data_IF_349573644328
#
_entry.id   IF_349573644328
#
_cell.length_a   1.000
_cell.length_b   1.000
_cell.length_c   1.000
_cell.angle_alpha   90.00
_cell.angle_beta   90.00
_cell.angle_gamma   90.00
#
_symmetry.space_group_name_H-M   'P 1'
#
loop_
_entity.id
_entity.type
_entity.pdbx_description
1 polymer ?
#
# COMPACT_ATOMS: atom_id res chain seq x y z
N UNK A 1 -14.78 6.04 -25.64
CA UNK A 1 -13.85 6.52 -24.38
C UNK A 1 -14.99 7.95 -23.61
N UNK A 2 -14.90 8.65 -24.70
CA UNK A 2 -16.03 9.66 -23.93
C UNK A 2 -17.31 9.53 -24.07
N UNK A 3 -17.90 8.31 -24.65
CA UNK A 3 -19.22 7.90 -24.30
C UNK A 3 -19.27 6.93 -23.09
N UNK A 4 -18.51 6.47 -22.41
CA UNK A 4 -18.83 5.61 -21.07
C UNK A 4 -18.65 6.73 -19.94
N UNK A 5 -17.74 7.53 -19.74
CA UNK A 5 -16.99 8.47 -18.84
C UNK A 5 -18.68 9.74 -19.06
N UNK A 6 -18.60 10.46 -19.97
CA UNK A 6 -20.54 10.88 -20.43
C UNK A 6 -21.39 9.97 -19.90
N UNK A 7 -21.68 8.88 -19.78
CA UNK A 7 -23.15 7.88 -19.74
C UNK A 7 -22.69 7.80 -18.28
N UNK A 8 -21.54 7.96 -17.20
CA UNK A 8 -21.29 7.41 -16.20
C UNK A 8 -21.44 8.99 -15.53
N UNK A 9 -20.93 10.24 -15.72
CA UNK A 9 -21.48 11.12 -15.24
C UNK A 9 -22.74 12.03 -15.87
N UNK A 10 -23.42 11.23 -16.91
CA UNK A 10 -25.06 11.84 -16.49
C UNK A 10 -25.77 10.86 -15.67
N UNK A 11 -25.06 10.20 -15.00
CA UNK A 11 -25.62 9.25 -14.04
C UNK A 11 -25.88 9.53 -12.34
N UNK A 12 -24.91 10.61 -12.02
CA UNK A 12 -24.37 11.06 -10.85
C UNK A 12 -24.52 12.52 -10.61
N UNK A 13 -25.47 12.86 -10.93
CA UNK A 13 -25.39 14.47 -10.23
C UNK A 13 -26.04 14.30 -9.07
N UNK A 14 -25.23 14.05 -7.85
CA UNK A 14 -25.84 14.31 -6.15
C UNK A 14 -24.75 13.94 -5.78
N UNK A 15 -25.08 14.45 -4.30
CA UNK A 15 -23.81 15.26 -3.05
C UNK A 15 -24.26 13.77 -2.39
N UNK A 16 -24.10 12.34 -2.91
CA UNK A 16 -24.24 11.31 -1.69
C UNK A 16 -22.67 11.10 -1.17
N UNK A 17 -22.96 11.24 -0.60
CA UNK A 17 -22.17 10.41 0.90
C UNK A 17 -21.79 8.51 0.25
N UNK A 18 -20.87 8.22 0.49
CA UNK A 18 -19.95 7.38 0.42
C UNK A 18 -20.68 5.83 1.16
N UNK A 19 -21.52 5.52 0.15
CA UNK A 19 -21.79 4.13 0.30
C UNK A 19 -21.50 3.25 -0.75
N UNK A 20 -20.99 2.72 -0.59
CA UNK A 20 -20.34 1.26 -1.38
C UNK A 20 -21.41 0.26 -1.61
N UNK A 21 -22.57 0.49 -0.83
CA UNK A 21 -23.78 -0.46 -1.89
C UNK A 21 -24.77 0.25 -3.05
N UNK A 22 -24.57 1.57 -2.87
CA UNK A 22 -25.51 2.53 -3.81
C UNK A 22 -24.61 2.68 -5.16
N UNK A 23 -23.35 2.51 -5.01
CA UNK A 23 -22.22 2.77 -6.26
C UNK A 23 -21.38 1.63 -6.59
N UNK A 24 -22.11 0.47 -5.79
CA UNK A 24 -21.48 -0.86 -6.36
C UNK A 24 -21.66 -1.75 -7.99
N UNK A 25 -22.60 -0.59 -8.80
CA UNK A 25 -22.79 -1.01 -10.02
C UNK A 25 -22.02 -0.22 -10.68
N UNK A 26 -21.78 1.18 -10.74
CA UNK A 26 -20.78 2.01 -11.74
C UNK A 26 -19.16 1.38 -11.25
N UNK A 27 -18.82 1.54 -10.58
CA UNK A 27 -17.19 1.33 -10.03
C UNK A 27 -17.38 -0.25 -10.55
N UNK A 28 -18.14 -1.30 -9.79
CA UNK A 28 -18.19 -2.95 -10.47
C UNK A 28 -18.06 -2.88 -11.88
N UNK A 29 -18.89 -2.02 -12.46
CA UNK A 29 -19.04 -2.07 -14.23
C UNK A 29 -17.64 -1.84 -14.75
N UNK A 30 -17.04 -0.55 -14.00
CA UNK A 30 -15.92 0.09 -14.29
C UNK A 30 -14.76 -0.79 -14.57
N UNK A 31 -14.48 -1.15 -13.02
CA UNK A 31 -12.99 -2.66 -12.45
C UNK A 31 -13.46 -4.12 -13.54
N UNK A 32 -14.96 -4.65 -13.73
CA UNK A 32 -14.77 -5.29 -14.43
C UNK A 32 -14.54 -5.18 -15.92
N UNK A 33 -14.96 -3.59 -16.06
CA UNK A 33 -14.43 -3.57 -18.01
C UNK A 33 -13.06 -3.46 -18.46
N UNK A 34 -12.28 -2.65 -17.23
CA UNK A 34 -11.07 -2.84 -17.07
C UNK A 34 -10.11 -3.84 -17.02
N UNK A 35 -10.79 -4.54 -15.97
CA UNK A 35 -9.71 -6.18 -15.91
C UNK A 35 -9.70 -7.11 -17.49
N UNK A 36 -11.08 -6.64 -18.11
CA UNK A 36 -10.64 -7.49 -19.85
C UNK A 36 -10.04 -6.46 -20.56
N UNK A 37 -9.32 -5.87 -20.27
CA UNK A 37 -8.60 -4.93 -21.41
C UNK A 37 -7.10 -5.09 -20.29
N UNK A 38 -6.09 -5.73 -21.48
CA UNK A 38 -4.73 -5.70 -20.83
C UNK A 38 -4.05 -4.07 -20.89
N UNK A 39 -4.26 -3.31 -21.75
CA UNK A 39 -4.37 -1.73 -22.09
C UNK A 39 -5.01 -0.68 -20.60
N UNK A 40 -5.66 -1.56 -19.74
CA UNK A 40 -6.28 -0.65 -19.06
C UNK A 40 -5.71 -1.29 -17.18
N UNK A 41 -5.07 -2.01 -17.35
CA UNK A 41 -4.64 -2.49 -16.45
C UNK A 41 -3.95 -1.91 -15.19
N UNK A 42 -3.36 -0.42 -15.00
CA UNK A 42 -2.81 0.42 -14.30
C UNK A 42 -4.12 0.94 -13.39
N UNK A 43 -5.52 1.59 -14.56
CA UNK A 43 -6.86 1.87 -13.70
C UNK A 43 -7.36 0.98 -13.30
N UNK A 44 -7.17 -0.70 -13.37
CA UNK A 44 -8.02 -1.33 -13.13
C UNK A 44 -7.42 -1.54 -11.95
N UNK A 45 -6.02 -1.84 -11.56
CA UNK A 45 -5.17 -1.42 -9.85
C UNK A 45 -5.48 -0.22 -9.26
N UNK A 46 -5.78 1.06 -10.17
CA UNK A 46 -5.95 1.77 -9.32
C UNK A 46 -7.48 2.10 -8.55
N UNK A 47 -8.29 1.60 -9.47
CA UNK A 47 -9.59 1.34 -9.27
C UNK A 47 -9.69 0.06 -7.70
N UNK A 48 -9.24 -0.94 -8.15
CA UNK A 48 -9.33 -1.84 -7.01
C UNK A 48 -8.50 -2.21 -5.49
N UNK A 49 -7.12 -0.70 -5.74
CA UNK A 49 -6.74 -0.75 -4.71
C UNK A 49 -7.04 0.83 -3.91
N UNK A 50 -7.82 1.49 -4.45
CA UNK A 50 -8.96 2.53 -3.86
C UNK A 50 -9.76 2.32 -3.09
N UNK A 51 -10.63 1.14 -3.66
CA UNK A 51 -11.72 0.42 -3.47
C UNK A 51 -11.41 -0.34 -1.79
N UNK A 52 -10.53 -1.00 -1.71
CA UNK A 52 -9.78 -1.99 -0.45
C UNK A 52 -9.45 -0.49 0.53
N UNK A 53 -9.20 0.71 0.62
CA UNK A 53 -8.73 2.05 1.50
C UNK A 53 -10.28 1.51 2.62
N UNK A 54 -11.43 1.92 2.43
CA UNK A 54 -12.73 2.54 2.84
C UNK A 54 -12.44 1.17 3.53
N UNK A 55 -12.71 -0.34 3.48
CA UNK A 55 -12.74 -1.00 3.65
C UNK A 55 -11.96 -1.93 4.75
N UNK A 56 -10.77 -1.33 4.96
CA UNK A 56 -9.86 -1.51 5.72
C UNK A 56 -9.96 -0.46 7.16
N UNK A 57 -10.34 0.69 6.78
CA UNK A 57 -10.42 1.67 7.59
C UNK A 57 -11.70 1.07 8.30
N UNK A 58 -13.00 0.43 7.79
CA UNK A 58 -14.15 0.24 8.58
C UNK A 58 -13.88 -0.74 9.36
N UNK A 59 -12.66 -1.88 8.70
CA UNK A 59 -12.27 -3.12 9.50
C UNK A 59 -11.80 -2.44 10.71
N UNK A 60 -10.90 -1.39 11.12
CA UNK A 60 -10.19 -0.36 12.10
C UNK A 60 -11.12 0.00 12.63
N UNK A 61 -11.94 0.32 12.69
CA UNK A 61 -13.36 1.35 13.39
C UNK A 61 -14.13 0.33 13.85
N UNK A 62 -14.24 -0.96 13.29
CA UNK A 62 -15.60 -1.38 13.60
C UNK A 62 -14.73 -2.73 14.82
N UNK A 63 -13.28 -2.84 14.65
CA UNK A 63 -12.42 -3.15 16.15
C UNK A 63 -12.28 -3.01 17.00
N UNK A 64 -12.48 -1.44 16.98
CA UNK A 64 -12.17 -0.52 18.13
C UNK A 64 -13.49 -0.87 19.15
N UNK A 65 -13.60 -1.00 20.50
CA UNK A 65 -14.40 -1.27 21.65
C UNK A 65 -14.42 0.26 22.49
N UNK A 66 -13.93 1.71 21.80
CA UNK A 66 -13.54 2.39 22.42
C UNK A 66 -14.61 3.07 22.21
N UNK A 67 -15.28 4.31 23.06
CA UNK A 67 -16.46 5.14 22.08
C UNK A 67 -16.19 5.56 20.75
N UNK A 68 -17.47 6.11 20.59
CA UNK A 68 -17.31 6.58 19.23
C UNK A 68 -17.01 7.98 19.27
N UNK A 69 -16.70 8.87 20.16
CA UNK A 69 -16.44 10.13 20.47
C UNK A 69 -15.00 10.38 20.83
N UNK A 70 -14.36 8.61 21.58
CA UNK A 70 -12.88 9.07 21.66
C UNK A 70 -11.99 8.46 20.16
N UNK A 71 -12.74 7.87 19.03
CA UNK A 71 -12.67 7.45 17.81
C UNK A 71 -12.28 8.90 16.85
N UNK A 72 -13.57 9.98 17.32
CA UNK A 72 -13.31 11.25 16.51
C UNK A 72 -11.82 11.97 17.21
N UNK A 73 -11.85 11.85 18.07
CA UNK A 73 -10.82 12.59 18.92
C UNK A 73 -9.64 12.30 18.20
N UNK A 74 -9.04 10.52 18.51
CA UNK A 74 -7.90 10.24 17.62
C UNK A 74 -7.73 10.65 16.55
N UNK A 75 -8.79 10.68 15.34
CA UNK A 75 -9.25 11.36 14.38
C UNK A 75 -8.62 12.44 14.03
N UNK A 76 -9.42 13.74 14.85
CA UNK A 76 -8.68 14.73 15.01
C UNK A 76 -7.07 15.04 15.61
N UNK A 77 -6.46 14.41 15.44
CA UNK A 77 -5.12 14.10 16.14
C UNK A 77 -5.23 14.38 17.47
N UNK A 78 -5.87 14.60 18.35
CA UNK A 78 -5.77 14.72 19.86
C UNK A 78 -4.62 13.66 20.30
N UNK A 79 -3.59 13.92 20.70
CA UNK A 79 -2.43 12.89 21.12
C UNK A 79 -2.62 12.06 22.33
N UNK A 80 -3.65 12.59 22.79
CA UNK A 80 -4.19 12.28 24.68
C UNK A 80 -4.58 10.92 24.81
N UNK A 81 -5.45 10.87 23.65
CA UNK A 81 -6.62 9.74 23.25
C UNK A 81 -5.82 8.01 23.55
N UNK A 82 -6.42 6.79 24.33
CA UNK A 82 -5.79 5.48 24.13
C UNK A 82 -7.28 5.03 23.80
N UNK A 83 -7.32 4.05 22.53
CA UNK A 83 -8.00 3.16 21.58
C UNK A 83 -7.69 1.53 22.27
N UNK A 84 -8.94 1.15 22.72
CA UNK A 84 -9.07 -0.18 22.50
C UNK A 84 -9.82 -1.27 21.93
N UNK A 85 -8.93 -2.04 21.56
CA UNK A 85 -9.80 -2.94 20.24
C UNK A 85 -9.46 -4.39 20.43
N UNK A 86 -10.85 -5.32 20.46
CA UNK A 86 -11.17 -6.56 20.36
C UNK A 86 -9.82 -7.17 20.34
N UNK A 87 -9.50 -7.99 21.19
CA UNK A 87 -8.38 -9.02 21.32
C UNK A 87 -8.32 -10.25 19.90
N UNK A 88 -10.28 -10.24 19.65
CA UNK A 88 -9.89 -11.63 18.47
C UNK A 88 -9.67 -11.09 17.12
N UNK A 89 -9.87 -9.41 16.93
CA UNK A 89 -9.57 -8.78 15.80
C UNK A 89 -7.90 -8.49 15.28
N UNK A 90 -7.19 -8.43 16.19
CA UNK A 90 -6.03 -7.91 16.29
C UNK A 90 -4.96 -8.71 15.08
N UNK A 91 -5.22 -10.14 14.90
CA UNK A 91 -4.55 -10.64 14.30
C UNK A 91 -4.23 -10.19 12.36
N UNK A 92 -6.20 -9.72 11.96
CA UNK A 92 -6.69 -9.11 10.74
C UNK A 92 -6.08 -8.14 10.98
N UNK A 93 -5.83 -7.02 11.67
CA UNK A 93 -5.34 -5.82 12.02
C UNK A 93 -4.34 -5.34 12.13
N UNK A 94 -3.10 -6.69 12.29
CA UNK A 94 -2.03 -7.24 11.57
C UNK A 94 -1.66 -7.39 10.00
N UNK A 95 -2.53 -8.18 9.52
CA UNK A 95 -2.72 -8.24 7.88
C UNK A 95 -2.90 -6.70 7.08
N UNK A 96 -3.85 -6.32 7.85
CA UNK A 96 -4.35 -4.77 7.25
C UNK A 96 -3.27 -3.56 7.46
N UNK A 97 -2.36 -3.86 8.60
CA UNK A 97 -1.83 -2.88 8.62
C UNK A 97 -0.74 -3.44 7.33
N UNK A 98 0.27 -4.44 7.19
CA UNK A 98 1.12 -5.03 6.62
C UNK A 98 0.70 -4.78 5.33
N UNK A 99 -0.70 -4.90 4.56
CA UNK A 99 -1.21 -4.40 3.52
C UNK A 99 -0.80 -3.27 2.90
N UNK A 100 -1.02 -1.99 4.26
CA UNK A 100 -1.11 -0.78 4.10
C UNK A 100 0.20 -0.45 3.88
N UNK A 101 1.08 -1.01 4.83
CA UNK A 101 2.83 -0.48 4.37
C UNK A 101 3.23 -1.23 2.92
N UNK A 102 2.81 -2.13 2.85
CA UNK A 102 3.45 -2.78 1.11
C UNK A 102 2.71 -1.66 0.29
N UNK A 103 1.25 -1.35 0.04
CA UNK A 103 0.62 -0.04 -0.57
C UNK A 103 1.29 1.40 -0.62
N UNK A 104 1.94 1.69 0.65
CA UNK A 104 2.43 2.69 0.58
C UNK A 104 3.81 2.62 -0.21
N UNK A 105 4.57 1.74 0.42
CA UNK A 105 6.13 1.21 -0.18
C UNK A 105 5.85 1.68 -2.00
N UNK A 106 5.62 0.31 -2.35
CA UNK A 106 4.76 0.48 -3.76
C UNK A 106 4.26 1.54 -4.32
N UNK A 107 3.60 2.65 -3.95
CA UNK A 107 3.41 3.66 -4.34
C UNK A 107 4.16 4.70 -4.19
N UNK A 108 4.47 5.23 -3.03
CA UNK A 108 6.16 6.10 -2.89
C UNK A 108 7.01 5.89 -3.75
N UNK A 109 7.12 4.28 -4.31
CA UNK A 109 8.43 3.98 -5.45
C UNK A 109 7.60 4.37 -6.68
N UNK A 110 6.28 4.00 -7.12
CA UNK A 110 6.11 4.52 -8.44
C UNK A 110 5.88 5.66 -8.49
N UNK A 111 5.93 6.78 -7.45
CA UNK A 111 6.37 8.53 -7.54
C UNK A 111 7.52 8.84 -7.55
N UNK A 112 8.08 8.30 -6.93
CA UNK A 112 9.44 8.78 -7.19
C UNK A 112 10.10 8.12 -8.47
N UNK A 113 9.45 6.92 -9.09
CA UNK A 113 10.28 7.05 -10.38
C UNK A 113 9.76 7.85 -11.50
N UNK A 114 8.30 8.04 -10.77
CA UNK A 114 7.46 9.31 -12.27
C UNK A 114 8.30 10.49 -12.14
N UNK A 115 8.55 11.09 -11.02
CA UNK A 115 8.86 12.45 -10.87
C UNK A 115 10.41 12.96 -10.66
N UNK A 116 11.01 11.28 -10.64
CA UNK A 116 12.69 11.66 -10.06
C UNK A 116 13.38 10.85 -10.75
N UNK A 117 13.21 9.81 -12.22
CA UNK A 117 14.16 9.13 -12.46
C UNK A 117 15.12 9.80 -13.88
N UNK A 118 16.16 10.09 -13.42
CA UNK A 118 16.74 10.56 -14.42
C UNK A 118 17.51 9.40 -15.36
N UNK A 119 17.53 7.89 -14.87
CA UNK A 119 17.45 7.13 -16.24
C UNK A 119 16.53 7.04 -17.19
N UNK A 120 14.91 7.76 -17.55
CA UNK A 120 14.56 7.68 -18.58
C UNK A 120 13.76 9.03 -18.42
N UNK A 121 14.40 10.38 -18.91
CA UNK A 121 13.39 10.98 -18.51
C UNK A 121 12.14 11.21 -19.06
N UNK A 122 11.29 11.16 -18.61
CA UNK A 122 9.72 11.14 -19.43
C UNK A 122 9.36 12.56 -19.51
N UNK A 123 9.00 13.05 -21.30
CA UNK A 123 8.70 14.21 -21.14
C UNK A 123 7.60 15.12 -20.48
N UNK A 124 7.21 15.67 -19.93
CA UNK A 124 6.48 16.50 -19.35
C UNK A 124 4.30 16.18 -19.92
N UNK A 125 4.95 16.25 -21.25
CA UNK A 125 3.97 15.30 -21.87
C UNK A 125 3.33 14.31 -22.03
N UNK A 126 4.57 13.53 -22.29
CA UNK A 126 3.75 12.06 -21.58
C UNK A 126 3.89 11.93 -20.23
N UNK A 127 4.09 12.59 -19.09
CA UNK A 127 3.56 12.03 -18.04
C UNK A 127 2.13 12.76 -17.54
N UNK A 128 1.47 13.66 -18.53
CA UNK A 128 0.22 14.21 -18.32
C UNK A 128 -0.31 13.18 -19.19
N UNK A 129 -0.14 12.36 -20.11
CA UNK A 129 -1.34 11.66 -21.02
C UNK A 129 -1.26 9.98 -20.38
N UNK A 130 -0.05 9.94 -19.46
CA UNK A 130 0.53 8.36 -19.24
C UNK A 130 -0.28 7.96 -18.16
N UNK A 131 -1.20 6.64 -17.91
CA UNK A 131 -1.99 6.17 -16.99
C UNK A 131 -0.60 6.11 -16.06
N UNK A 132 -1.15 5.96 -14.60
CA UNK A 132 -0.10 6.01 -13.54
C UNK A 132 -0.52 6.02 -12.51
N UNK A 133 0.26 5.15 -11.36
CA UNK A 133 -0.06 5.19 -9.95
C UNK A 133 -0.30 5.85 -9.29
N UNK A 134 0.81 7.33 -9.75
CA UNK A 134 0.68 8.21 -8.70
C UNK A 134 -0.78 8.96 -8.05
N UNK A 135 -1.87 8.91 -9.06
CA UNK A 135 -3.10 9.03 -9.20
C UNK A 135 -3.70 8.84 -7.57
N UNK A 136 -3.20 8.09 -7.24
CA UNK A 136 -3.71 7.38 -5.66
C UNK A 136 -3.66 8.06 -4.72
N UNK A 137 -2.56 9.06 -5.01
CA UNK A 137 -1.94 10.21 -3.45
C UNK A 137 -2.65 12.16 -4.35
N UNK A 138 -3.43 11.57 -5.35
CA UNK A 138 -3.86 12.72 -5.67
C UNK A 138 -5.76 12.64 -5.70
N UNK A 139 -5.98 11.43 -5.82
CA UNK A 139 -7.55 11.33 -5.87
C UNK A 139 -7.89 11.83 -3.89
N UNK A 140 -8.82 13.02 -3.77
CA UNK A 140 -9.22 13.14 -2.42
C UNK A 140 -9.51 12.01 -1.36
N UNK A 141 -10.43 11.06 -2.06
CA UNK A 141 -10.92 10.36 -1.04
C UNK A 141 -9.84 8.86 -0.71
N UNK A 142 -8.68 9.11 -1.40
CA UNK A 142 -8.22 7.98 -1.23
C UNK A 142 -6.69 8.15 -0.19
N UNK A 143 -6.77 9.25 -0.29
CA UNK A 143 -5.62 9.97 0.47
C UNK A 143 -6.38 10.45 1.84
N UNK A 144 -8.08 10.54 1.95
CA UNK A 144 -8.63 11.23 3.46
C UNK A 144 -7.99 9.36 3.95
N UNK A 145 -8.52 8.34 3.32
CA UNK A 145 -8.90 6.69 3.76
C UNK A 145 -7.88 6.59 4.39
N UNK A 146 -6.58 7.00 3.39
CA UNK A 146 -5.11 6.69 4.19
C UNK A 146 -4.82 7.54 4.94
N UNK A 147 -4.95 8.42 5.21
CA UNK A 147 -4.89 9.31 6.49
C UNK A 147 -5.34 8.87 7.57
N UNK A 148 -7.01 8.79 7.47
CA UNK A 148 -7.04 7.74 8.92
C UNK A 148 -6.81 6.75 9.12
N UNK A 149 -6.37 6.01 7.99
CA UNK A 149 -5.61 4.28 8.85
C UNK A 149 -4.72 4.83 9.60
N UNK A 150 -3.64 5.48 8.31
CA UNK A 150 -2.21 5.71 9.08
C UNK A 150 -2.64 6.71 10.53
N UNK A 151 -3.70 7.13 11.00
CA UNK A 151 -3.54 7.65 12.75
C UNK A 151 -3.88 6.52 13.01
N UNK A 152 -5.09 5.51 12.89
CA UNK A 152 -5.16 4.42 13.44
C UNK A 152 -3.75 3.22 13.95
N UNK A 153 -2.79 2.79 13.06
CA UNK A 153 -1.89 1.97 12.89
C UNK A 153 -1.26 1.93 14.53
N UNK A 154 -1.07 3.19 14.51
CA UNK A 154 -0.26 3.35 15.85
C UNK A 154 -0.88 3.26 16.95
N UNK A 155 -2.34 3.47 16.98
CA UNK A 155 -3.10 2.95 18.44
C UNK A 155 -3.13 1.70 18.38
N UNK A 156 -3.39 1.16 17.20
CA UNK A 156 -3.89 -0.73 17.07
C UNK A 156 -2.37 -0.90 17.72
N UNK A 157 -1.10 -0.63 17.44
CA UNK A 157 0.31 -1.00 17.26
C UNK A 157 0.69 -0.93 19.14
N UNK A 158 -0.21 0.05 19.72
CA UNK A 158 0.30 0.59 20.91
C UNK A 158 -0.46 -0.57 21.69
N UNK A 159 -1.78 -0.58 21.64
CA UNK A 159 -2.30 -1.94 22.14
C UNK A 159 -2.51 -3.00 21.94
N UNK A 160 -1.85 -3.35 21.04
CA UNK A 160 -1.24 -5.08 20.72
C UNK A 160 -0.32 -5.00 21.13
N UNK A 161 0.26 -3.76 21.33
CA UNK A 161 1.86 -4.70 22.13
C UNK A 161 1.81 -4.34 23.61
N UNK A 162 0.64 -3.96 24.41
CA UNK A 162 0.09 -3.76 25.55
C UNK A 162 0.20 -5.43 26.10
N UNK A 163 0.48 -5.19 27.42
CA UNK A 163 0.58 -6.70 28.14
C UNK A 163 -0.82 -6.96 28.75
N UNK A 164 -2.22 -6.33 28.20
CA UNK A 164 -3.00 -5.76 29.14
C UNK A 164 -4.37 -7.09 28.71
N UNK A 165 -4.43 -7.45 27.29
CA UNK A 165 -5.33 -7.99 26.78
C UNK A 165 -5.26 -9.85 26.61
N UNK A 166 -5.99 -10.75 26.56
CA UNK A 166 -6.07 -12.30 25.80
C UNK A 166 -6.56 -12.58 25.30
N UNK A 167 -6.28 -13.63 23.89
CA UNK A 167 -7.06 -13.95 23.12
C UNK A 167 -8.01 -15.13 23.34
N UNK A 168 -8.70 -14.75 23.21
CA UNK A 168 -10.11 -15.92 23.48
C UNK A 168 -10.09 -17.41 22.88
N UNK A 169 -9.49 -17.24 21.88
CA UNK A 169 -9.68 -18.55 20.42
C UNK A 169 -8.58 -19.69 20.73
N UNK A 170 -7.20 -18.33 20.69
CA UNK A 170 -5.71 -18.95 20.26
C UNK A 170 -4.51 -17.97 21.54
N UNK A 171 -4.78 -18.20 22.78
CA UNK A 171 -4.02 -17.61 23.35
C UNK A 171 -2.52 -18.05 23.34
N UNK A 172 -2.14 -18.68 23.14
CA UNK A 172 -0.47 -19.32 22.39
C UNK A 172 0.20 -18.74 21.19
N UNK A 173 -0.61 -17.83 20.71
CA UNK A 173 -0.74 -16.81 19.40
C UNK A 173 -0.37 -15.16 20.30
N UNK A 174 -0.42 -14.82 21.11
CA UNK A 174 -0.33 -13.77 21.91
C UNK A 174 0.88 -13.35 22.06
N UNK A 175 1.96 -13.83 22.37
CA UNK A 175 3.46 -14.14 21.83
C UNK A 175 3.72 -13.06 20.90
N UNK A 176 3.58 -14.50 19.36
CA UNK A 176 3.47 -13.97 18.64
C UNK A 176 3.38 -12.63 17.92
N UNK A 177 2.42 -12.41 17.93
CA UNK A 177 1.24 -11.28 17.61
C UNK A 177 1.60 -9.89 18.39
N UNK A 178 2.29 -9.86 19.51
CA UNK A 178 3.12 -8.86 20.48
C UNK A 178 4.38 -8.98 19.63
N UNK A 179 5.01 -10.21 19.20
CA UNK A 179 5.85 -9.99 18.45
C UNK A 179 6.05 -9.32 16.97
N UNK A 180 5.31 -9.85 16.66
CA UNK A 180 5.19 -9.44 15.30
C UNK A 180 4.64 -7.36 15.82
N UNK A 181 3.88 -7.25 16.27
CA UNK A 181 3.23 -5.56 16.65
C UNK A 181 4.27 -4.75 17.22
N UNK A 182 5.99 -5.45 17.90
CA UNK A 182 6.51 -4.83 18.53
C UNK A 182 7.68 -4.80 17.24
N UNK A 183 7.65 -5.31 16.31
CA UNK A 183 8.36 -4.92 14.85
C UNK A 183 8.19 -3.86 14.43
N UNK A 184 6.62 -4.19 13.91
CA UNK A 184 5.96 -2.60 13.20
C UNK A 184 6.33 -1.49 14.27
N UNK A 185 6.58 -1.83 15.09
CA UNK A 185 6.53 -0.34 16.06
C UNK A 185 7.80 0.25 16.13
N UNK A 186 9.00 -0.71 16.47
CA UNK A 186 10.79 -0.52 16.54
C UNK A 186 11.16 0.15 15.14
N UNK A 187 10.46 -0.93 13.76
CA UNK A 187 11.37 -0.72 12.43
C UNK A 187 10.16 -0.84 11.46
N UNK A 188 9.03 0.32 11.72
CA UNK A 188 8.12 0.58 10.43
C UNK A 188 9.24 0.66 8.94
N UNK A 189 8.01 0.17 8.34
CA UNK A 189 8.83 -0.10 6.96
C UNK A 189 8.63 1.21 6.17
N UNK A 190 7.81 2.28 6.51
CA UNK A 190 7.32 3.73 6.35
C UNK A 190 7.35 4.58 7.80
N UNK A 191 7.61 5.77 7.45
CA UNK A 191 7.67 6.67 8.41
C UNK A 191 6.22 7.04 8.56
N UNK A 192 5.13 7.08 9.23
CA UNK A 192 3.90 7.35 9.00
C UNK A 192 3.40 8.41 9.15
N UNK A 193 4.45 9.52 10.40
CA UNK A 193 4.11 11.06 10.08
C UNK A 193 4.65 11.35 8.55
N UNK A 194 5.90 11.04 8.87
CA UNK A 194 6.38 11.92 7.44
C UNK A 194 5.05 11.95 5.63
N UNK A 195 4.65 10.38 5.81
CA UNK A 195 3.64 9.90 4.96
C UNK A 195 2.55 10.67 4.91
N UNK A 196 2.29 11.14 6.21
CA UNK A 196 1.13 12.01 6.03
C UNK A 196 1.15 13.58 5.99
N UNK A 197 1.85 13.31 6.49
CA UNK A 197 2.79 15.10 6.27
C UNK A 197 2.67 15.47 4.66
N UNK A 198 3.38 14.39 3.95
CA UNK A 198 3.29 14.32 2.35
C UNK A 198 1.74 14.16 1.67
N UNK A 199 0.86 13.58 2.53
CA UNK A 199 -0.44 13.91 2.09
C UNK A 199 -1.35 14.73 2.05
N UNK A 200 -0.74 15.41 3.25
CA UNK A 200 -1.64 16.81 3.68
C UNK A 200 -0.60 17.62 2.72
N UNK A 201 0.00 17.69 2.91
CA UNK A 201 1.05 19.11 1.62
C UNK A 201 0.83 18.26 0.28
N UNK A 202 -0.02 17.32 -0.15
CA UNK A 202 -0.67 17.47 -1.62
C UNK A 202 -2.02 17.63 -1.71
N UNK A 203 -2.66 17.59 -0.71
CA UNK A 203 -4.05 18.00 -0.15
C UNK A 203 -4.08 19.52 -0.65
N UNK A 204 -2.97 20.48 -0.80
CA UNK A 204 -3.52 21.92 -0.93
C UNK A 204 -3.05 21.96 -3.06
N UNK A 205 -3.29 20.56 -3.24
CA UNK A 205 -2.40 20.81 -5.02
C UNK A 205 -3.89 20.88 -5.75
N UNK A 206 -4.59 21.83 -5.94
CA UNK A 206 -5.65 21.49 -6.88
C UNK A 206 -5.58 21.41 -8.09
N UNK A 207 -6.22 20.39 -9.00
CA UNK A 207 -5.72 20.65 -10.61
C UNK A 207 -6.45 21.81 -11.25
N UNK A 208 -5.83 22.47 -12.33
CA UNK A 208 -6.31 23.48 -12.78
C UNK A 208 -7.77 23.17 -13.62
N UNK A 209 -8.32 22.18 -13.53
CA UNK A 209 -9.49 21.51 -14.03
C UNK A 209 -10.11 21.25 -13.25
N UNK A 210 -11.37 22.13 -13.40
CA UNK A 210 -12.23 21.60 -12.04
C UNK A 210 -12.94 20.22 -12.77
N UNK A 211 -12.51 19.41 -11.66
CA UNK A 211 -12.59 17.83 -12.11
C UNK A 211 -14.53 17.74 -11.65
N UNK A 212 -15.08 17.17 -12.97
CA UNK A 212 -16.42 17.22 -12.69
C UNK A 212 -16.94 16.05 -12.04
N UNK A 213 -16.49 15.06 -11.96
CA UNK A 213 -16.71 13.85 -11.13
C UNK A 213 -15.22 13.50 -10.04
N UNK A 214 -15.37 13.21 -8.84
CA UNK A 214 -15.01 12.11 -8.13
C UNK A 214 -14.32 11.47 -8.15
N UNK A 215 -14.19 10.50 -9.44
CA UNK A 215 -13.48 9.09 -10.33
C UNK A 215 -12.89 9.48 -11.25
N UNK A 216 -13.35 10.66 -11.80
CA UNK A 216 -12.29 10.71 -13.25
C UNK A 216 -10.68 10.82 -12.64
N UNK A 217 -10.05 11.16 -11.89
CA UNK A 217 -8.93 11.06 -11.87
C UNK A 217 -8.44 9.53 -11.35
N UNK A 218 -9.13 8.57 -10.88
CA UNK A 218 -9.22 7.31 -10.86
C UNK A 218 -9.37 6.61 -12.12
N UNK A 219 -10.37 6.73 -12.81
CA UNK A 219 -10.98 6.13 -14.16
C UNK A 219 -9.79 6.87 -15.60
N UNK A 220 -9.60 7.59 -15.08
CA UNK A 220 -8.01 8.13 -16.48
C UNK A 220 -6.83 7.65 -16.11
N UNK A 221 -6.70 7.75 -14.98
CA UNK A 221 -5.33 7.85 -14.01
C UNK A 221 -4.48 8.29 -14.45
N UNK A 222 -4.29 9.73 -15.22
CA UNK A 222 -3.89 10.19 -15.86
C UNK A 222 -2.83 12.01 -14.90
N UNK A 223 -2.09 12.52 -15.24
CA UNK A 223 -1.98 13.86 -14.06
C UNK A 223 -2.22 15.04 -15.06
N UNK A 224 -3.05 14.65 -16.12
CA UNK A 224 -4.17 16.04 -17.04
C UNK A 224 -4.18 17.00 -15.90
N UNK A 225 -4.46 18.07 -15.87
CA UNK A 225 -4.83 19.72 -14.92
C UNK A 225 -3.53 19.50 -13.78
N UNK A 226 -2.48 18.36 -13.94
CA UNK A 226 -1.96 18.62 -12.15
C UNK A 226 -0.52 19.90 -12.89
N UNK A 227 0.03 20.41 -12.37
CA UNK A 227 1.51 21.01 -12.12
C UNK A 227 2.19 20.40 -11.69
N UNK A 228 3.29 19.18 -12.95
CA UNK A 228 3.55 18.22 -12.40
C UNK A 228 5.37 19.12 -11.63
N UNK A 229 5.87 20.55 -12.25
CA UNK A 229 6.66 21.14 -11.26
C UNK A 229 6.66 21.15 -9.67
N UNK A 230 4.93 21.46 -9.73
CA UNK A 230 4.53 21.75 -8.15
C UNK A 230 4.98 20.11 -7.49
N UNK A 231 3.93 19.05 -7.92
CA UNK A 231 4.25 17.63 -7.39
C UNK A 231 5.78 16.98 -7.25
N UNK A 232 6.86 17.95 -7.88
CA UNK A 232 8.11 17.50 -7.52
C UNK A 232 8.09 17.97 -6.92
N UNK A 233 7.85 19.33 -6.51
CA UNK A 233 8.51 20.39 -5.47
C UNK A 233 8.18 19.72 -4.27
N UNK A 234 7.05 19.43 -4.06
CA UNK A 234 6.30 18.60 -2.71
C UNK A 234 7.47 17.59 -2.63
N UNK A 235 7.34 16.38 -3.90
CA UNK A 235 8.07 15.18 -3.85
C UNK A 235 9.35 15.40 -3.27
N UNK A 236 9.90 16.52 -3.44
CA UNK A 236 11.29 16.77 -3.09
C UNK A 236 11.51 17.37 -1.59
N UNK A 237 10.64 17.72 -0.91
CA UNK A 237 10.58 17.68 0.52
C UNK A 237 10.60 16.46 1.19
N UNK A 238 10.01 15.47 0.61
CA UNK A 238 9.56 14.11 1.26
C UNK A 238 10.50 12.89 0.91
N UNK A 239 11.11 13.24 -0.55
CA UNK A 239 11.74 12.13 -1.12
C UNK A 239 12.73 10.73 -0.24
N UNK A 240 13.30 11.38 0.82
CA UNK A 240 14.15 10.49 1.41
C UNK A 240 13.29 10.43 2.79
N UNK A 241 12.48 10.72 3.20
CA UNK A 241 12.11 10.86 4.14
C UNK A 241 10.77 9.83 4.55
N UNK A 242 9.92 9.37 3.82
CA UNK A 242 8.86 8.84 3.76
C UNK A 242 9.06 7.47 3.42
N UNK A 243 9.93 6.95 3.19
CA UNK A 243 10.54 5.06 2.94
C UNK A 243 11.38 5.37 3.79
N UNK A 244 11.67 4.69 4.95
CA UNK A 244 13.00 4.35 5.43
C UNK A 244 13.84 3.57 4.33
N UNK A 245 15.47 4.09 4.49
CA UNK A 245 16.11 3.08 3.30
C UNK A 245 16.12 1.34 3.89
N UNK A 246 15.22 0.49 3.46
CA UNK A 246 15.08 -0.67 3.41
C UNK A 246 16.63 -0.84 3.11
N UNK A 247 17.80 -1.01 4.18
CA UNK A 247 18.22 -1.99 3.99
C UNK A 247 17.40 -3.37 3.92
N UNK A 248 17.63 -3.61 2.84
CA UNK A 248 17.21 -5.52 2.72
C UNK A 248 18.56 -5.81 3.74
N UNK A 249 17.75 -6.23 4.73
CA UNK A 249 19.05 -6.50 5.59
C UNK A 249 20.10 -7.51 5.34
N UNK A 250 21.56 -6.76 4.54
CA UNK A 250 22.50 -7.00 5.27
C UNK A 250 22.69 -6.47 6.84
N UNK A 251 23.47 -8.15 6.77
CA UNK A 251 23.60 -7.83 8.64
C UNK A 251 22.72 -8.68 9.31
N UNK A 252 22.15 -9.91 8.84
CA UNK A 252 22.59 -11.32 10.03
C UNK A 252 22.66 -12.13 8.64
N UNK A 253 23.69 -13.06 8.91
CA UNK A 253 23.90 -14.37 8.11
C UNK A 253 23.25 -15.08 9.22
N UNK A 254 21.87 -15.28 9.39
CA UNK A 254 21.03 -15.82 10.04
C UNK A 254 21.33 -17.26 9.20
N UNK A 255 21.47 -18.65 9.60
CA UNK A 255 22.21 -19.37 8.99
C UNK A 255 21.10 -19.60 7.61
N UNK A 256 22.00 -20.49 6.71
CA UNK A 256 21.09 -20.76 5.20
C UNK A 256 19.31 -20.53 5.18
N UNK A 257 18.53 -19.17 4.94
CA UNK A 257 17.23 -19.07 5.48
C UNK A 257 17.28 -18.66 4.17
N UNK A 258 15.91 -19.28 3.33
CA UNK A 258 15.23 -18.80 2.54
C UNK A 258 14.10 -17.75 2.89
N UNK A 259 14.22 -16.41 2.07
CA UNK A 259 13.56 -15.41 2.93
C UNK A 259 12.42 -15.40 1.68
N UNK A 260 12.40 -16.16 0.47
CA UNK A 260 11.48 -15.49 -0.27
C UNK A 260 10.57 -17.30 0.07
N UNK A 261 11.06 -18.19 0.31
CA UNK A 261 10.42 -18.95 0.89
C UNK A 261 9.72 -19.05 2.68
N UNK A 262 10.10 -18.05 2.58
CA UNK A 262 10.28 -17.83 4.48
C UNK A 262 10.78 -19.19 5.20
N UNK A 263 11.53 -19.96 4.72
CA UNK A 263 12.52 -21.69 5.74
C UNK A 263 13.48 -21.54 5.44
N UNK A 264 14.11 -22.18 6.55
CA UNK A 264 15.38 -22.43 7.41
C UNK A 264 15.84 -23.39 5.80
N UNK A 265 16.95 -23.00 5.17
CA UNK A 265 17.60 -24.62 4.62
C UNK A 265 18.38 -25.50 5.08
N UNK A 266 18.41 -26.60 4.97
CA UNK A 266 19.13 -27.79 5.19
C UNK A 266 20.72 -27.30 4.93
N UNK A 267 21.58 -28.21 5.46
CA UNK A 267 23.32 -27.36 5.45
C UNK A 267 23.71 -28.12 3.68
N UNK A 268 22.93 -28.96 3.50
CA UNK A 268 23.31 -29.59 1.93
C UNK A 268 22.83 -29.19 0.80
N UNK A 269 21.62 -27.66 1.11
CA UNK A 269 20.86 -27.41 0.27
C UNK A 269 22.25 -26.72 -0.66
N UNK A 270 22.16 -26.44 -2.01
CA UNK A 270 22.51 -25.46 -2.59
C UNK A 270 21.60 -24.23 -2.72
N UNK A 271 22.59 -23.28 -2.99
CA UNK A 271 21.76 -21.89 -2.95
C UNK A 271 22.93 -20.97 -4.14
N UNK A 272 22.20 -20.11 -4.79
CA UNK A 272 22.61 -18.71 -5.33
C UNK A 272 22.63 -17.84 -4.54
N UNK A 273 23.41 -17.24 -4.51
CA UNK A 273 23.73 -15.84 -3.97
C UNK A 273 23.61 -14.54 -4.86
N UNK A 274 22.95 -13.84 -4.49
CA UNK A 274 23.12 -12.65 -5.49
C UNK A 274 24.31 -11.48 -4.97
N UNK A 275 24.80 -11.16 -5.97
CA UNK A 275 26.18 -10.61 -5.93
C UNK A 275 25.94 -9.06 -5.06
N UNK A 276 25.43 -8.55 -5.49
CA UNK A 276 24.89 -7.35 -5.12
C UNK A 276 24.48 -7.19 -3.62
N UNK A 277 23.51 -7.88 -3.21
CA UNK A 277 22.91 -7.63 -1.95
C UNK A 277 22.81 -8.95 -1.10
N UNK A 278 23.84 -9.74 -1.26
CA UNK A 278 24.23 -11.43 -0.71
C UNK A 278 22.90 -11.91 -0.35
N UNK A 279 21.61 -11.83 -1.16
CA UNK A 279 20.56 -12.70 -0.67
C UNK A 279 20.86 -13.86 -1.07
N UNK A 280 20.57 -15.11 -0.41
CA UNK A 280 20.28 -16.73 -0.88
C UNK A 280 19.15 -16.94 -1.27
N UNK A 281 19.40 -17.55 -2.39
CA UNK A 281 18.08 -18.23 -3.45
C UNK A 281 18.07 -19.67 -3.78
N UNK A 282 17.04 -20.26 -3.72
CA UNK A 282 16.90 -21.63 -3.99
C UNK A 282 17.12 -21.51 -5.72
N UNK A 283 17.71 -22.81 -6.38
CA UNK A 283 17.53 -23.22 -8.05
C UNK A 283 15.63 -23.67 -8.00
N UNK A 284 15.31 -23.16 -8.70
CA UNK A 284 14.15 -23.58 -9.39
C UNK A 284 13.94 -25.11 -9.77
N UNK A 285 13.42 -26.14 -9.04
CA UNK A 285 13.11 -26.83 -9.34
C UNK A 285 11.72 -27.28 -9.78
N UNK A 286 11.62 -27.29 -11.20
CA UNK A 286 10.53 -27.07 -11.48
C UNK A 286 9.26 -27.99 -10.84
N UNK A 287 9.88 -29.52 -10.55
CA UNK A 287 8.95 -30.84 -10.07
C UNK A 287 8.60 -30.85 -9.07
N UNK A 288 9.34 -30.17 -7.40
CA UNK A 288 8.96 -29.87 -6.54
C UNK A 288 8.33 -28.75 -6.30
N UNK A 289 8.42 -27.53 -7.24
CA UNK A 289 8.25 -26.22 -6.84
C UNK A 289 6.87 -25.95 -7.55
N UNK A 290 6.16 -27.06 -8.66
CA UNK A 290 4.61 -27.13 -8.75
C UNK A 290 3.96 -27.90 -7.44
N UNK A 291 4.47 -27.63 -6.25
CA UNK A 291 3.53 -28.66 -5.29
C UNK A 291 3.57 -27.57 -3.97
N UNK A 292 4.34 -26.42 -4.02
CA UNK A 292 4.72 -25.16 -2.90
C UNK A 292 3.69 -24.25 -3.83
N UNK A 293 2.94 -23.62 -3.27
CA UNK A 293 1.42 -23.06 -3.24
C UNK A 293 2.07 -21.63 -3.40
N UNK A 294 3.09 -20.54 -3.07
CA UNK A 294 3.92 -19.92 -3.21
C UNK A 294 4.51 -19.80 -4.04
N UNK A 295 4.51 -20.48 -5.31
CA UNK A 295 5.71 -21.07 -6.48
C UNK A 295 4.79 -20.22 -7.57
N UNK A 296 3.85 -19.82 -7.25
CA UNK A 296 2.22 -18.61 -8.59
C UNK A 296 2.25 -17.51 -8.22
N UNK A 297 3.15 -16.98 -7.07
CA UNK A 297 2.97 -15.18 -6.50
C UNK A 297 4.14 -14.57 -7.42
N UNK A 298 3.72 -13.48 -7.62
CA UNK A 298 4.34 -12.76 -8.96
C UNK A 298 5.71 -12.34 -8.73
N UNK A 299 6.16 -12.29 -7.58
CA UNK A 299 7.79 -12.35 -7.02
C UNK A 299 8.56 -13.56 -7.29
N UNK A 300 8.02 -14.76 -7.39
CA UNK A 300 8.75 -15.69 -7.80
C UNK A 300 8.52 -15.37 -9.10
N UNK A 301 8.15 -15.49 -10.02
CA UNK A 301 8.15 -14.80 -11.39
C UNK A 301 8.76 -13.88 -11.71
N UNK A 302 9.34 -12.99 -11.21
CA UNK A 302 10.34 -12.25 -11.41
C UNK A 302 11.81 -13.23 -11.28
N UNK A 303 11.62 -13.91 -10.73
CA UNK A 303 13.11 -15.24 -10.85
C UNK A 303 13.44 -14.94 -12.22
N UNK A 304 14.31 -14.12 -13.05
CA UNK A 304 15.25 -14.58 -13.73
C UNK A 304 16.49 -14.63 -13.82
N UNK A 305 17.10 -14.62 -14.02
CA UNK A 305 18.84 -14.60 -13.96
C UNK A 305 19.34 -13.39 -13.23
N UNK A 306 18.33 -12.76 -12.60
CA UNK A 306 18.47 -11.46 -11.59
C UNK A 306 17.66 -11.52 -10.48
N UNK A 307 18.20 -10.43 -9.24
CA UNK A 307 17.46 -10.36 -7.91
C UNK A 307 16.53 -9.33 -8.07
N UNK A 308 15.67 -9.58 -6.71
CA UNK A 308 14.55 -8.23 -7.26
C UNK A 308 15.70 -6.72 -6.96
N UNK A 309 16.54 -7.08 -6.13
CA UNK A 309 17.76 -5.84 -5.65
C UNK A 309 18.07 -5.27 -7.14
N UNK A 310 18.14 -6.06 -8.55
CA UNK A 310 18.18 -5.88 -9.80
C UNK A 310 19.86 -6.21 -9.97
N UNK A 311 20.49 -6.99 -8.80
CA UNK A 311 21.75 -7.90 -9.30
C UNK A 311 21.96 -9.15 -9.72
N UNK A 312 23.12 -9.73 -10.09
CA UNK A 312 23.12 -11.17 -10.61
C UNK A 312 23.38 -11.91 -9.36
N UNK A 313 22.81 -13.07 -9.63
CA UNK A 313 23.11 -14.60 -8.80
C UNK A 313 24.25 -15.02 -9.54
N UNK A 314 25.20 -15.87 -8.58
CA UNK A 314 26.08 -16.50 -8.03
C UNK A 314 26.11 -17.77 -7.83
#
# INVERSE_FOLDING_TARGET
MQDVLRMYEQHHEGDEEWNLGALQKGYGLALATFNEFPTKHVQSTNLSRAVQLPIILDSFIASCMSSYEDIEKALSKETSVYLEFDPNSLWSLVILTTWIFDFLKWILHEWNILLHSEKHPISEEMIHQKPVHAVLFLHQESRDYLMKILTFIPHFITFASSATYQLDHLPESQALLQQYTDNLQKEPPVVISQVVDLLNDLSHLEANTKVSNRWSLLLTSTLQGYSIPKLQQVSLKYKDKCVKPCIYIEKEILAKYDPIRKRPLGDNVKTHLCIRCHQHILPVHTDSDLLDPSSSASWYQSLGRRCVCGGVFV
#
